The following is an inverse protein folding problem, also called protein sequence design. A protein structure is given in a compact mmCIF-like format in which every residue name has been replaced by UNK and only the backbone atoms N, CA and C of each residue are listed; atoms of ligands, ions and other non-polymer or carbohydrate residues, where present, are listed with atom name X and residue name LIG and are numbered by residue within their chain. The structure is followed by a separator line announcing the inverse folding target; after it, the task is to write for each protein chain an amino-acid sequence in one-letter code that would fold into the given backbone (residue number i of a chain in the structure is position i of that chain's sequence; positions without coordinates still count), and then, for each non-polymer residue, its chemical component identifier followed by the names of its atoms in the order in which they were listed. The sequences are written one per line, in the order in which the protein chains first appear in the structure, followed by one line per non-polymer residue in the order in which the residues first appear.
data_IF_811756125139
#
_entry.id   IF_811756125139
#
_cell.length_a   1.000
_cell.length_b   1.000
_cell.length_c   1.000
_cell.angle_alpha   90.00
_cell.angle_beta   90.00
_cell.angle_gamma   90.00
#
_symmetry.space_group_name_H-M   'P 1'
#
loop_
_entity.id
_entity.type
_entity.pdbx_description
1 polymer ?
#
# COMPACT_ATOMS: atom_id res chain seq x y z
N UNK A 1 35.42 45.49 3.29
CA UNK A 1 35.86 43.34 2.89
C UNK A 1 35.19 42.72 3.22
N UNK A 2 34.45 43.08 4.63
CA UNK A 2 33.54 42.01 5.28
C UNK A 2 32.63 41.96 5.07
N UNK A 3 31.56 43.08 4.70
CA UNK A 3 30.62 42.85 4.72
C UNK A 3 29.96 42.14 3.09
N UNK A 4 30.79 41.92 2.04
CA UNK A 4 30.53 41.48 1.03
C UNK A 4 30.50 39.96 0.90
N UNK A 5 31.20 39.24 2.27
CA UNK A 5 31.60 37.58 1.98
C UNK A 5 30.15 37.11 2.54
N UNK A 6 29.67 37.91 3.76
CA UNK A 6 28.14 37.66 3.99
C UNK A 6 27.35 37.60 3.53
N UNK A 7 27.13 38.10 2.16
CA UNK A 7 25.97 38.08 1.36
C UNK A 7 26.35 36.99 0.35
N UNK A 8 27.15 36.92 -0.20
CA UNK A 8 27.64 35.58 -1.25
C UNK A 8 26.93 34.34 -0.27
N UNK A 9 27.60 34.14 0.95
CA UNK A 9 27.45 32.99 1.79
C UNK A 9 25.68 32.89 2.43
N UNK A 10 25.14 33.73 2.86
CA UNK A 10 23.39 33.80 2.56
C UNK A 10 23.38 33.60 1.45
N UNK A 11 22.81 33.80 0.25
CA UNK A 11 22.42 33.77 -1.04
C UNK A 11 22.81 32.24 -1.05
N UNK A 12 24.18 32.15 -1.73
CA UNK A 12 24.11 30.48 -1.66
C UNK A 12 23.64 29.09 -0.84
N UNK A 13 23.18 29.71 0.43
CA UNK A 13 22.74 28.90 1.51
C UNK A 13 21.62 28.66 1.30
N UNK A 14 20.54 29.82 0.88
CA UNK A 14 18.94 29.91 0.42
C UNK A 14 18.78 29.09 -1.05
N UNK A 15 19.79 29.28 -2.02
CA UNK A 15 19.59 28.79 -3.09
C UNK A 15 19.68 27.19 -3.23
N UNK A 16 21.06 27.05 -1.74
CA UNK A 16 20.70 25.34 -1.93
C UNK A 16 19.75 24.56 -1.30
N UNK A 17 19.58 25.43 -0.32
CA UNK A 17 17.81 24.79 0.20
C UNK A 17 16.99 25.38 -0.53
N UNK A 18 16.26 26.50 -1.45
CA UNK A 18 15.33 26.23 -2.54
C UNK A 18 15.51 25.03 -3.23
N UNK A 19 16.90 25.19 -3.90
CA UNK A 19 17.07 24.03 -5.03
C UNK A 19 16.83 22.47 -4.36
N UNK A 20 17.29 22.30 -3.00
CA UNK A 20 17.16 21.15 -2.68
C UNK A 20 15.48 20.51 -1.77
N UNK A 21 14.75 22.06 -1.49
CA UNK A 21 13.02 22.19 -1.07
C UNK A 21 12.60 21.53 -2.67
N UNK A 22 13.30 22.19 -3.82
CA UNK A 22 12.53 21.90 -5.08
C UNK A 22 12.84 20.96 -5.39
N UNK A 23 13.98 19.93 -4.76
CA UNK A 23 14.34 18.89 -5.03
C UNK A 23 13.19 17.37 -4.77
N UNK A 24 13.01 17.80 -3.39
CA UNK A 24 11.86 17.06 -2.55
C UNK A 24 10.64 16.87 -3.29
N UNK A 25 10.07 18.16 -3.44
CA UNK A 25 8.89 18.78 -3.48
C UNK A 25 8.60 17.84 -5.28
N UNK A 26 9.42 18.10 -6.36
CA UNK A 26 9.69 17.02 -7.19
C UNK A 26 9.74 15.17 -7.22
N UNK A 27 10.51 14.85 -6.25
CA UNK A 27 10.85 13.75 -6.26
C UNK A 27 9.25 12.87 -5.62
N UNK A 28 8.96 13.83 -4.46
CA UNK A 28 7.51 13.67 -3.78
C UNK A 28 6.53 13.31 -4.54
N UNK A 29 6.27 14.53 -6.10
CA UNK A 29 5.51 14.22 -7.33
C UNK A 29 5.87 13.30 -7.71
N UNK A 30 6.93 12.33 -7.99
CA UNK A 30 6.98 11.13 -9.18
C UNK A 30 6.86 9.84 -7.92
N UNK A 31 6.81 10.12 -6.59
CA UNK A 31 6.76 9.14 -5.89
C UNK A 31 5.29 8.51 -5.59
N UNK A 32 4.53 7.44 -5.64
CA UNK A 32 3.36 6.66 -5.40
C UNK A 32 3.12 7.20 -4.05
N UNK A 33 1.77 7.91 -3.56
CA UNK A 33 0.91 8.09 -2.25
C UNK A 33 -0.25 6.93 -2.25
N UNK A 34 -0.50 6.68 -0.73
CA UNK A 34 -1.25 6.00 -0.22
C UNK A 34 -2.65 6.55 -0.27
N UNK A 35 -2.74 8.20 -0.30
CA UNK A 35 -3.73 8.81 -0.83
C UNK A 35 -5.12 8.71 -1.77
N UNK A 36 -4.14 8.33 -2.68
CA UNK A 36 -4.69 7.58 -3.69
C UNK A 36 -5.46 6.37 -4.18
N UNK A 37 -4.32 5.58 -3.41
CA UNK A 37 -5.13 4.08 -2.73
C UNK A 37 -6.11 4.02 -2.09
N UNK A 38 -6.14 4.65 -0.96
CA UNK A 38 -7.50 4.61 0.14
C UNK A 38 -8.60 4.72 -0.27
N UNK A 39 -9.24 5.63 -1.53
CA UNK A 39 -10.84 5.68 -1.61
C UNK A 39 -11.08 4.31 -2.45
N UNK A 40 -10.05 3.90 -3.42
CA UNK A 40 -9.83 2.27 -3.99
C UNK A 40 -10.37 1.08 -3.25
N UNK A 41 -9.51 1.40 -2.27
CA UNK A 41 -9.93 -0.04 -1.15
C UNK A 41 -11.05 0.04 -0.65
N UNK A 42 -11.16 1.34 0.15
CA UNK A 42 -12.09 1.45 0.82
C UNK A 42 -13.76 1.56 0.44
N UNK A 43 -14.03 2.15 -1.20
CA UNK A 43 -14.92 0.92 -1.92
C UNK A 43 -15.06 -0.27 -2.12
N UNK A 44 -14.34 -0.83 -1.78
CA UNK A 44 -14.71 -2.57 -1.87
C UNK A 44 -14.75 -2.96 -0.10
N UNK A 45 -14.39 -2.23 0.61
CA UNK A 45 -14.52 -2.46 2.19
C UNK A 45 -15.78 -2.49 2.98
N UNK A 46 -16.64 -3.34 3.23
CA UNK A 46 -18.19 -3.51 4.06
C UNK A 46 -18.28 -2.82 5.00
N UNK A 47 -19.36 -2.27 5.66
CA UNK A 47 -19.17 -1.56 7.03
C UNK A 47 -18.86 -2.62 7.70
N UNK A 48 -19.65 -2.56 9.35
CA UNK A 48 -19.58 -3.60 9.83
C UNK A 48 -19.93 -4.88 10.06
N UNK A 49 -19.21 -6.21 10.25
CA UNK A 49 -19.71 -7.17 10.29
C UNK A 49 -19.24 -7.80 11.85
N UNK A 50 -20.04 -8.45 12.19
CA UNK A 50 -20.39 -9.56 13.87
C UNK A 50 -21.23 -9.19 14.79
N UNK A 51 -21.16 -9.58 15.94
CA UNK A 51 -21.89 -9.14 16.82
C UNK A 51 -20.86 -7.99 17.49
N UNK A 52 -21.34 -7.52 18.18
CA UNK A 52 -21.04 -5.78 19.02
C UNK A 52 -20.75 -6.10 19.93
N UNK A 53 -21.05 -7.43 21.18
CA UNK A 53 -20.54 -7.95 22.22
C UNK A 53 -19.83 -9.14 22.26
N UNK A 54 -19.42 -9.29 20.99
CA UNK A 54 -18.43 -10.34 20.26
C UNK A 54 -17.56 -10.43 20.70
N UNK A 55 -16.26 -11.44 20.67
CA UNK A 55 -15.02 -11.62 20.19
C UNK A 55 -14.68 -11.97 18.96
N UNK A 56 -15.30 -11.81 17.82
CA UNK A 56 -15.08 -11.85 16.47
C UNK A 56 -15.66 -10.74 15.73
N UNK A 57 -15.07 -9.53 15.31
CA UNK A 57 -15.91 -8.68 14.19
C UNK A 57 -14.80 -8.08 13.20
N UNK A 58 -15.84 -7.12 12.34
CA UNK A 58 -14.70 -7.00 11.28
C UNK A 58 -15.33 -5.20 11.30
N UNK A 59 -14.84 -4.00 10.57
CA UNK A 59 -15.09 -2.89 10.29
C UNK A 59 -14.54 -2.53 9.41
N UNK A 60 -14.94 -2.00 8.56
CA UNK A 60 -13.73 -1.31 7.06
C UNK A 60 -12.86 -2.19 6.21
N UNK A 61 -12.55 -3.51 6.85
CA UNK A 61 -11.82 -4.71 6.68
C UNK A 61 -10.23 -4.61 7.65
N UNK A 62 -11.08 -4.41 8.58
CA UNK A 62 -10.40 -4.21 9.58
C UNK A 62 -10.81 -5.34 10.72
N UNK A 63 -9.88 -6.32 11.10
CA UNK A 63 -10.62 -7.06 12.07
C UNK A 63 -9.96 -6.78 13.76
N UNK A 64 -11.38 -7.42 14.20
CA UNK A 64 -10.59 -7.12 15.95
C UNK A 64 -9.18 -7.20 16.21
N UNK A 65 -9.02 -8.52 16.01
CA UNK A 65 -7.27 -8.68 15.99
C UNK A 65 -6.50 -7.97 15.54
N UNK A 66 -6.72 -7.72 14.81
CA UNK A 66 -5.83 -6.71 13.64
C UNK A 66 -6.03 -5.12 14.74
N UNK A 67 -6.93 -4.81 15.16
CA UNK A 67 -7.49 -3.39 15.90
C UNK A 67 -7.33 -3.47 16.95
N UNK A 68 -6.84 -5.03 17.89
CA UNK A 68 -6.11 -5.00 19.06
C UNK A 68 -4.88 -4.91 19.22
N UNK A 69 -3.92 -5.27 18.34
CA UNK A 69 -2.84 -5.30 17.63
C UNK A 69 -2.06 -3.62 17.72
N UNK A 70 -2.98 -2.69 17.24
CA UNK A 70 -3.05 -1.64 16.87
C UNK A 70 -2.72 -0.12 18.65
N UNK A 71 -3.82 -0.41 18.97
CA UNK A 71 -4.67 -0.10 19.57
C UNK A 71 -5.06 -0.44 20.99
N UNK A 72 -3.98 -1.70 21.62
CA UNK A 72 -4.20 -2.21 22.81
C UNK A 72 -5.64 -3.74 23.16
N UNK A 73 -4.96 -4.47 23.55
CA UNK A 73 -5.38 -5.83 23.96
C UNK A 73 -7.05 -6.30 24.24
N UNK A 74 -7.50 -4.93 24.99
CA UNK A 74 -8.85 -4.66 25.51
C UNK A 74 -9.55 -4.27 24.67
N UNK A 75 -9.28 -3.71 23.88
CA UNK A 75 -10.47 -3.13 22.59
C UNK A 75 -11.32 -4.27 22.21
N UNK A 76 -12.38 -3.61 22.31
CA UNK A 76 -13.70 -4.32 22.03
C UNK A 76 -14.78 -4.09 20.29
N UNK A 77 -15.61 -4.97 20.11
CA UNK A 77 -16.35 -4.88 18.66
C UNK A 77 -17.01 -3.61 18.75
N UNK A 78 -17.25 -3.00 19.86
CA UNK A 78 -17.90 -1.47 19.72
C UNK A 78 -17.05 -0.62 19.45
N UNK A 79 -15.91 -0.33 20.12
CA UNK A 79 -15.06 0.49 19.64
C UNK A 79 -14.47 0.58 18.20
N UNK A 80 -14.37 -0.82 18.29
CA UNK A 80 -13.96 -1.00 16.59
C UNK A 80 -15.28 -0.60 15.34
N UNK A 81 -16.27 -1.08 15.82
CA UNK A 81 -17.49 -0.35 15.10
C UNK A 81 -17.18 0.99 14.54
N UNK A 82 -16.67 2.21 15.94
CA UNK A 82 -17.23 3.23 15.61
C UNK A 82 -15.19 3.75 15.34
N UNK A 83 -14.39 2.86 14.94
CA UNK A 83 -13.23 3.37 14.11
C UNK A 83 -13.22 4.50 13.28
N UNK A 84 -11.98 5.75 13.73
CA UNK A 84 -12.15 6.98 13.27
C UNK A 84 -11.23 6.63 11.68
N UNK A 85 -11.54 7.35 11.05
CA UNK A 85 -10.57 7.85 9.74
C UNK A 85 -8.66 7.58 10.09
N UNK A 86 -8.50 7.84 11.23
CA UNK A 86 -7.13 8.38 11.57
C UNK A 86 -6.91 7.29 11.89
N UNK A 87 -7.44 6.04 12.69
CA UNK A 87 -7.25 4.82 12.88
C UNK A 87 -6.97 4.43 12.16
N UNK A 88 -7.79 4.04 10.87
CA UNK A 88 -8.16 3.05 9.95
C UNK A 88 -6.93 3.43 9.26
N UNK A 89 -6.45 4.73 9.02
CA UNK A 89 -5.31 5.53 8.54
C UNK A 89 -3.93 4.67 8.97
N UNK A 90 -4.40 4.89 10.02
CA UNK A 90 -2.96 4.03 11.22
C UNK A 90 -2.94 2.75 10.53
N UNK A 91 -3.74 2.07 10.90
CA UNK A 91 -3.58 0.29 10.75
C UNK A 91 -3.33 0.23 8.94
N UNK A 92 -3.35 1.32 7.85
CA UNK A 92 -3.36 0.38 6.50
C UNK A 92 -2.12 1.10 6.52
N UNK A 93 -1.76 2.53 6.87
CA UNK A 93 -0.25 2.89 6.63
C UNK A 93 0.94 2.16 7.01
N UNK A 94 0.57 1.47 8.36
CA UNK A 94 1.82 0.91 8.75
C UNK A 94 1.56 -0.95 8.53
N UNK A 95 0.36 -1.37 8.67
CA UNK A 95 0.37 -2.60 7.96
C UNK A 95 0.52 -3.08 7.19
N UNK A 96 0.29 -2.17 6.20
CA UNK A 96 0.23 -2.37 4.69
C UNK A 96 0.73 -1.60 3.38
N UNK A 97 0.86 -0.39 3.30
CA UNK A 97 1.42 0.91 2.99
C UNK A 97 2.41 0.47 2.69
N UNK A 98 3.67 1.10 4.61
CA UNK A 98 4.82 0.57 4.62
C UNK A 98 5.73 -0.73 4.54
N UNK A 99 4.76 -1.52 4.81
CA UNK A 99 5.39 -2.86 4.63
C UNK A 99 5.56 -3.08 3.09
N UNK A 100 4.99 -2.81 1.82
CA UNK A 100 5.83 -2.15 0.70
C UNK A 100 6.61 -1.10 0.61
N UNK A 101 7.32 -0.63 1.05
CA UNK A 101 7.67 0.33 1.23
C UNK A 101 6.80 1.61 0.35
N UNK A 102 5.96 1.79 0.16
CA UNK A 102 4.96 1.98 -1.10
C UNK A 102 5.18 3.67 -1.55
N UNK A 103 5.59 4.78 -0.43
CA UNK A 103 6.45 5.66 -0.75
C UNK A 103 7.66 5.92 -1.62
N UNK A 104 8.31 4.61 -1.50
CA UNK A 104 9.99 4.15 -2.35
C UNK A 104 9.11 3.88 -3.78
N UNK A 105 8.17 3.48 -4.54
CA UNK A 105 7.77 2.73 -5.54
C UNK A 105 6.82 4.41 -6.12
N UNK A 106 7.95 4.11 -7.75
CA UNK A 106 7.58 5.26 -8.28
C UNK A 106 6.30 5.39 -9.27
N UNK A 107 6.15 4.18 -9.58
CA UNK A 107 4.35 3.86 -10.66
C UNK A 107 3.83 3.46 -9.57
N UNK A 108 2.33 4.74 -9.40
CA UNK A 108 0.86 4.63 -8.61
C UNK A 108 0.17 3.65 -8.42
N UNK A 109 0.07 3.00 -10.14
CA UNK A 109 -0.92 1.98 -10.38
C UNK A 109 -0.18 0.55 -10.03
N UNK A 110 1.60 0.20 -9.95
CA UNK A 110 2.29 -0.47 -9.60
C UNK A 110 1.80 -0.86 -7.78
N UNK A 111 2.17 0.01 -7.08
CA UNK A 111 1.76 0.55 -5.49
C UNK A 111 0.45 0.39 -5.45
N UNK A 112 -0.42 0.54 -6.43
CA UNK A 112 -1.97 0.43 -5.78
C UNK A 112 -2.35 -0.59 -6.18
N UNK A 113 -1.63 -1.60 -6.99
CA UNK A 113 -1.77 -2.98 -7.14
C UNK A 113 -1.24 -3.87 -5.96
N UNK A 114 -0.28 -3.43 -5.64
CA UNK A 114 0.89 -4.60 -4.64
C UNK A 114 0.63 -4.13 -3.25
N UNK A 115 -0.13 -2.99 -2.69
CA UNK A 115 -0.17 -3.02 -1.50
C UNK A 115 -2.02 -3.21 -1.21
N UNK A 116 -3.23 -2.99 -2.34
CA UNK A 116 -4.43 -3.53 -2.40
C UNK A 116 -4.39 -5.16 -2.36
N UNK A 117 -3.07 -5.81 -3.37
CA UNK A 117 -3.23 -7.52 -3.07
C UNK A 117 -2.53 -8.00 -1.44
N UNK A 118 -1.49 -7.09 -0.60
CA UNK A 118 -1.27 -7.50 0.36
C UNK A 118 -1.98 -7.25 1.44
N UNK A 119 -3.08 -6.33 1.45
CA UNK A 119 -4.10 -6.04 2.36
C UNK A 119 -5.42 -6.86 1.72
N UNK A 120 -5.47 -7.72 0.90
CA UNK A 120 -6.67 -8.93 0.20
C UNK A 120 -5.90 -10.36 0.71
N UNK A 121 -4.58 -10.41 0.84
CA UNK A 121 -4.26 -12.12 0.54
C UNK A 121 -2.83 -12.15 1.57
N UNK A 122 -2.83 -11.30 2.14
CA UNK A 122 -1.42 -11.18 3.58
C UNK A 122 -0.15 -11.35 2.73
N UNK A 123 0.80 -12.27 3.45
CA UNK A 123 2.05 -12.23 2.64
C UNK A 123 1.83 -12.83 1.29
N UNK A 124 1.11 -13.67 0.50
CA UNK A 124 1.17 -13.62 -0.21
C UNK A 124 0.87 -12.76 -1.49
N UNK A 125 0.42 -11.85 -1.48
CA UNK A 125 0.53 -10.10 -1.97
C UNK A 125 1.96 -9.73 -1.79
N UNK A 126 2.84 -10.25 -0.94
CA UNK A 126 4.08 -10.02 -0.76
C UNK A 126 5.25 -10.86 -2.24
N UNK A 127 4.84 -12.10 -1.63
CA UNK A 127 5.62 -13.20 -2.04
C UNK A 127 5.65 -14.05 -3.30
N UNK A 128 3.88 -13.45 -4.09
CA UNK A 128 3.72 -13.93 -5.72
C UNK A 128 4.59 -12.46 -6.24
N UNK A 129 4.49 -10.98 -6.46
CA UNK A 129 5.14 -10.26 -6.55
C UNK A 129 6.46 -10.25 -6.88
N UNK A 130 7.36 -10.84 -5.60
CA UNK A 130 8.42 -11.22 -5.58
C UNK A 130 8.92 -12.07 -6.78
N UNK A 131 7.85 -13.02 -6.88
CA UNK A 131 8.39 -14.22 -7.70
C UNK A 131 8.18 -13.73 -9.41
N UNK A 132 7.18 -13.05 -9.63
CA UNK A 132 7.42 -12.13 -10.38
C UNK A 132 8.57 -11.39 -10.80
N UNK A 133 9.08 -11.03 -10.00
CA UNK A 133 10.35 -9.58 -9.95
C UNK A 133 11.30 -10.33 -10.56
N UNK A 134 11.63 -11.83 -10.06
CA UNK A 134 12.58 -12.48 -9.92
C UNK A 134 14.07 -12.55 -8.68
N UNK A 135 13.21 -11.60 -8.18
CA UNK A 135 13.76 -11.64 -6.30
C UNK A 135 13.67 -12.73 -5.60
N UNK A 136 14.13 -13.08 -4.25
CA UNK A 136 13.86 -13.98 -3.07
C UNK A 136 12.32 -13.73 -2.95
N UNK A 137 11.47 -14.55 -2.52
CA UNK A 137 10.00 -14.51 -2.40
C UNK A 137 10.00 -15.06 -1.19
N UNK A 138 11.24 -13.78 0.03
CA UNK A 138 10.93 -14.36 1.32
C UNK A 138 9.25 -13.55 1.76
N UNK A 139 8.88 -12.58 1.26
CA UNK A 139 7.54 -11.69 1.78
C UNK A 139 8.13 -10.87 2.56
N UNK A 140 9.51 -10.32 2.29
CA UNK A 140 9.96 -9.38 3.39
C UNK A 140 10.39 -8.50 1.77
N UNK A 141 9.57 -6.89 1.87
CA UNK A 141 10.23 -5.88 0.93
C UNK A 141 11.03 -5.26 1.43
N UNK A 142 12.65 -5.01 0.98
CA UNK A 142 14.15 -5.04 1.17
C UNK A 142 14.17 -4.02 -0.76
N UNK A 143 15.20 -2.92 -0.22
CA UNK A 143 15.38 -2.74 -1.09
C UNK A 143 15.93 -2.89 -2.69
N UNK A 144 16.59 -3.93 -2.81
CA UNK A 144 16.05 -5.29 -4.09
C UNK A 144 15.29 -5.32 -4.51
N UNK A 145 14.18 -5.65 -3.71
CA UNK A 145 12.58 -5.40 -4.28
C UNK A 145 11.66 -4.54 -5.38
N UNK A 146 12.12 -3.35 -4.11
CA UNK A 146 11.81 -1.82 -4.54
C UNK A 146 12.66 -1.65 -6.06
N UNK A 147 13.91 -1.96 -6.13
CA UNK A 147 14.86 -1.36 -7.25
C UNK A 147 14.24 -2.40 -8.26
N UNK A 148 13.96 -3.35 -8.20
CA UNK A 148 13.25 -4.32 -9.38
C UNK A 148 11.95 -3.91 -9.54
N UNK A 149 11.31 -3.31 -9.06
CA UNK A 149 9.87 -2.87 -9.54
C UNK A 149 10.32 -1.27 -10.21
N UNK A 150 11.43 -0.45 -9.56
CA UNK A 150 11.64 0.91 -9.95
C UNK A 150 12.24 0.77 -11.59
N UNK A 151 13.74 -0.17 -11.24
CA UNK A 151 14.15 0.07 -12.70
C UNK A 151 13.08 -1.13 -13.85
N UNK A 152 12.78 -1.58 -13.87
CA UNK A 152 11.87 -2.62 -14.56
C UNK A 152 11.63 -1.68 -15.58
N UNK A 153 11.93 -2.07 -16.78
CA UNK A 153 11.96 -0.86 -17.81
C UNK A 153 10.06 -0.72 -18.70
N UNK A 154 10.12 -1.53 -18.87
CA UNK A 154 8.52 -1.43 -18.91
C UNK A 154 7.78 -1.53 -18.08
N UNK A 155 7.00 -0.61 -17.70
CA UNK A 155 5.95 -0.39 -16.18
C UNK A 155 4.56 -0.93 -16.24
N UNK A 156 4.34 -0.98 -18.17
CA UNK A 156 3.10 -1.05 -17.91
C UNK A 156 3.13 -3.03 -18.32
N UNK A 157 3.95 -3.41 -18.90
CA UNK A 157 4.30 -5.16 -19.00
C UNK A 157 4.42 -5.19 -17.69
N UNK A 158 5.24 -4.76 -16.76
CA UNK A 158 5.26 -5.19 -14.78
C UNK A 158 3.73 -5.24 -14.67
N UNK A 159 3.15 -4.29 -14.76
CA UNK A 159 1.68 -4.29 -14.44
C UNK A 159 0.83 -5.11 -14.83
N UNK A 160 0.94 -5.32 -15.76
CA UNK A 160 0.03 -6.68 -16.71
C UNK A 160 0.77 -7.90 -16.20
N UNK A 161 1.76 -8.12 -15.56
CA UNK A 161 2.23 -9.67 -15.38
C UNK A 161 1.98 -9.75 -13.65
N UNK A 162 1.99 -8.89 -12.93
CA UNK A 162 1.47 -8.36 -11.76
C UNK A 162 0.21 -8.51 -11.44
N UNK A 163 -1.07 -8.35 -12.67
CA UNK A 163 -2.44 -8.05 -12.27
C UNK A 163 -2.72 -9.86 -12.91
N UNK A 164 -1.87 -10.23 -13.94
CA UNK A 164 -2.68 -11.52 -14.27
C UNK A 164 -2.12 -12.69 -13.14
N UNK A 165 -0.87 -12.48 -12.42
CA UNK A 165 -0.61 -13.38 -11.38
C UNK A 165 -1.20 -13.37 -10.39
N UNK A 166 -2.17 -12.08 -10.05
CA UNK A 166 -2.74 -12.00 -9.17
C UNK A 166 -4.48 -12.53 -9.36
N UNK A 167 -4.41 -12.69 -10.67
CA UNK A 167 -5.79 -13.27 -11.36
C UNK A 167 -5.74 -14.97 -10.78
N UNK A 168 -4.70 -15.55 -11.34
CA UNK A 168 -4.61 -16.76 -11.27
C UNK A 168 -4.38 -17.02 -9.92
N UNK A 169 -3.62 -16.00 -9.16
CA UNK A 169 -4.16 -16.50 -7.27
C UNK A 169 -5.21 -16.76 -6.72
N UNK A 170 -6.32 -15.95 -6.78
CA UNK A 170 -7.82 -15.94 -7.04
C UNK A 170 -8.50 -17.21 -7.57
N UNK A 171 -8.36 -17.44 -8.60
CA UNK A 171 -8.47 -18.40 -9.40
C UNK A 171 -8.12 -19.90 -9.08
N UNK A 172 -7.30 -20.14 -8.60
CA UNK A 172 -6.51 -21.39 -7.56
C UNK A 172 -7.06 -21.06 -6.49
N UNK A 173 -7.54 -19.79 -5.62
CA UNK A 173 -7.96 -20.71 -4.44
C UNK A 173 -9.54 -20.63 -4.13
N UNK A 174 -10.11 -20.20 -5.52
CA UNK A 174 -11.78 -20.72 -5.73
C UNK A 174 -11.92 -21.69 -6.11
N UNK A 175 -11.07 -22.71 -6.91
CA UNK A 175 -11.17 -24.19 -6.90
C UNK A 175 -10.91 -24.66 -6.14
N UNK A 176 -10.32 -24.10 -4.91
CA UNK A 176 -10.42 -24.60 -2.93
C UNK A 176 -11.58 -24.64 -2.23
N UNK A 177 -12.88 -24.38 -2.96
CA UNK A 177 -14.12 -24.56 -2.03
C UNK A 177 -14.50 -22.74 -2.00
N UNK A 178 -14.04 -22.00 -3.01
CA UNK A 178 -14.31 -20.14 -2.09
C UNK A 178 -14.67 -19.85 -4.00
N UNK A 179 -15.69 -20.70 -4.79
CA UNK A 179 -15.77 -20.25 -6.11
C UNK A 179 -16.95 -19.07 -5.82
N UNK A 180 -17.84 -19.15 -4.91
CA UNK A 180 -19.22 -17.83 -4.29
C UNK A 180 -17.75 -16.79 -4.67
N UNK A 181 -17.06 -16.73 -3.67
CA UNK A 181 -15.98 -15.13 -4.18
C UNK A 181 -15.43 -14.94 -5.39
N UNK A 182 -15.62 -15.53 -6.16
CA UNK A 182 -14.15 -15.36 -7.44
C UNK A 182 -14.95 -14.13 -8.09
N UNK A 183 -16.31 -14.39 -8.07
CA UNK A 183 -17.05 -12.91 -9.05
C UNK A 183 -16.42 -11.74 -8.15
N UNK A 184 -16.73 -11.33 -6.96
CA UNK A 184 -16.28 -9.97 -6.47
C UNK A 184 -14.79 -9.84 -6.03
N UNK A 185 -13.74 -10.88 -6.06
CA UNK A 185 -12.26 -10.66 -6.19
C UNK A 185 -11.97 -10.27 -7.64
N UNK A 186 -12.47 -10.87 -8.42
CA UNK A 186 -12.30 -10.62 -10.45
C UNK A 186 -12.89 -8.93 -10.22
N UNK A 187 -14.10 -8.72 -9.73
CA UNK A 187 -14.41 -7.32 -9.96
C UNK A 187 -13.80 -5.83 -9.15
N UNK A 188 -12.88 -6.47 -8.22
CA UNK A 188 -11.96 -5.66 -7.18
C UNK A 188 -10.66 -5.72 -7.74
N UNK A 189 -10.32 -6.58 -8.52
CA UNK A 189 -9.19 -6.44 -9.57
C UNK A 189 -9.35 -5.61 -10.51
N UNK A 190 -10.40 -5.78 -11.49
CA UNK A 190 -10.98 -4.55 -12.36
C UNK A 190 -10.51 -3.08 -12.20
N UNK A 191 -10.69 -3.11 -10.96
CA UNK A 191 -10.27 -1.32 -10.54
C UNK A 191 -9.11 -1.21 -10.67
N UNK A 192 -7.70 -1.92 -11.05
CA UNK A 192 -6.75 -1.55 -10.94
C UNK A 192 -6.39 -1.45 -12.49
N UNK A 193 -6.18 -0.42 -12.69
CA UNK A 193 -5.86 -0.12 -14.28
C UNK A 193 -4.32 0.77 -14.13
N UNK A 194 -3.67 0.30 -15.36
CA UNK A 194 -1.93 1.15 -15.44
C UNK A 194 -2.57 2.54 -15.81
N UNK A 195 -2.49 3.68 -15.23
CA UNK A 195 -2.59 5.26 -15.72
C UNK A 195 -0.66 5.57 -15.63
#
# INVERSE_FOLDING_TARGET
MQLYINSYCFQNFKRNNLLHLIFIYKYRKIMASYKKLKPIVLKWEGGYAGNIDGAVCTMKGVTLATYRKFFGKNKTCRELRNISDSQWDSVFIQGYWNRWSGDAIKNQSIANLLVDWLWTSGVYGIKYPQRVLGVKDDGIVGPKTIAAINNYQNQKELFTKLWNRRKAHFESIAKNGKQQFLKGWLRRLSDFTFN
#
